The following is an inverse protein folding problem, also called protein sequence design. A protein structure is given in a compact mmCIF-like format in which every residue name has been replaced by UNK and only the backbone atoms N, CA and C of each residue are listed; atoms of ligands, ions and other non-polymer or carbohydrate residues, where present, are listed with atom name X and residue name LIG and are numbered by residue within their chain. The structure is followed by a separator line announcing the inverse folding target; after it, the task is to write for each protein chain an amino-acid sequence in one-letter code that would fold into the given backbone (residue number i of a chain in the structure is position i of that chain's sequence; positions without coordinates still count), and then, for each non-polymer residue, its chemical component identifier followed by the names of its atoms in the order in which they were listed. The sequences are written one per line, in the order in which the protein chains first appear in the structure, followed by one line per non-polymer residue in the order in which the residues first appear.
data_IF_536256791484
#
_entry.id   IF_536256791484
#
_cell.length_a   1.000
_cell.length_b   1.000
_cell.length_c   1.000
_cell.angle_alpha   90.00
_cell.angle_beta   90.00
_cell.angle_gamma   90.00
#
_symmetry.space_group_name_H-M   'P 1'
#
loop_
_entity.id
_entity.type
_entity.pdbx_description
1 polymer ?
#
# COMPACT_ATOMS: atom_id res chain seq x y z
N UNK A 1 18.50 13.67 21.61
CA UNK A 1 19.09 13.92 20.43
C UNK A 1 17.89 13.69 19.41
N UNK A 2 17.14 15.32 18.56
CA UNK A 2 15.55 14.67 18.09
C UNK A 2 15.94 13.52 17.16
N UNK A 3 14.68 13.02 16.83
CA UNK A 3 14.89 11.86 16.23
C UNK A 3 14.55 12.19 14.48
N UNK A 4 14.26 13.39 13.93
CA UNK A 4 14.37 14.04 12.64
C UNK A 4 15.85 14.28 12.50
N UNK A 5 16.51 14.87 13.45
CA UNK A 5 18.06 15.19 13.09
C UNK A 5 18.72 13.91 12.26
N UNK A 6 18.69 12.87 13.58
CA UNK A 6 19.02 11.57 13.02
C UNK A 6 19.04 10.55 11.92
N UNK A 7 17.66 11.15 11.57
CA UNK A 7 17.32 10.35 10.06
C UNK A 7 17.63 11.54 9.40
N UNK A 8 17.80 12.93 9.05
CA UNK A 8 18.34 13.74 8.36
C UNK A 8 19.51 13.00 8.30
N UNK A 9 20.73 13.06 9.31
CA UNK A 9 21.93 12.98 9.07
C UNK A 9 21.95 11.07 8.23
N UNK A 10 21.56 10.66 8.47
CA UNK A 10 21.46 9.15 8.00
C UNK A 10 21.14 9.40 6.43
N UNK A 11 20.05 9.86 6.08
CA UNK A 11 19.91 10.33 4.15
C UNK A 11 20.53 11.07 3.77
N UNK A 12 21.74 12.06 4.48
CA UNK A 12 22.68 12.87 3.69
C UNK A 12 23.76 11.83 3.53
N UNK A 13 24.10 10.85 4.47
CA UNK A 13 24.99 9.66 4.31
C UNK A 13 24.62 8.82 3.76
N UNK A 14 23.68 8.34 2.88
CA UNK A 14 23.37 7.49 2.30
C UNK A 14 23.23 8.60 0.69
N UNK A 15 23.05 9.81 0.65
CA UNK A 15 23.15 10.46 -0.86
C UNK A 15 24.19 10.29 -0.71
N UNK A 16 25.47 10.81 -0.26
CA UNK A 16 26.96 10.86 -0.75
C UNK A 16 27.51 9.38 -0.98
N UNK A 17 26.68 8.56 -0.98
CA UNK A 17 27.63 6.77 -1.52
C UNK A 17 27.17 6.74 -2.77
N UNK A 18 26.10 7.29 -3.43
CA UNK A 18 25.55 6.89 -4.72
C UNK A 18 25.86 8.03 -5.78
N UNK A 19 26.06 7.44 -6.79
CA UNK A 19 26.62 8.29 -8.24
C UNK A 19 25.49 9.60 -8.80
N UNK A 20 25.58 10.09 -8.67
CA UNK A 20 24.75 10.92 -10.12
C UNK A 20 23.88 10.11 -10.58
N UNK A 21 24.71 9.75 -11.72
CA UNK A 21 23.83 8.70 -12.80
C UNK A 21 22.81 7.53 -11.92
N UNK A 22 23.17 6.61 -11.10
CA UNK A 22 22.68 5.76 -10.38
C UNK A 22 21.59 6.78 -9.06
N UNK A 23 21.22 7.82 -8.82
CA UNK A 23 20.72 8.39 -8.94
C UNK A 23 19.45 9.35 -9.31
N UNK A 24 19.59 9.19 -10.71
CA UNK A 24 19.06 9.44 -11.55
C UNK A 24 17.99 8.31 -11.87
N UNK A 25 18.77 7.25 -12.11
CA UNK A 25 18.58 5.96 -12.25
C UNK A 25 16.93 5.15 -11.78
N UNK A 26 17.15 5.84 -9.85
CA UNK A 26 16.65 5.81 -8.56
C UNK A 26 15.03 6.69 -8.69
N UNK A 27 15.46 8.04 -9.45
CA UNK A 27 14.23 8.94 -9.14
C UNK A 27 13.60 8.30 -10.51
N UNK A 28 13.78 7.73 -11.53
CA UNK A 28 13.03 7.37 -12.57
C UNK A 28 12.11 6.11 -12.59
N UNK A 29 12.12 5.40 -11.18
CA UNK A 29 11.80 4.33 -10.49
C UNK A 29 10.81 4.96 -9.63
N UNK A 30 10.56 6.11 -9.16
CA UNK A 30 10.03 6.86 -8.33
C UNK A 30 8.61 7.28 -9.10
N UNK A 31 9.51 8.11 -10.27
CA UNK A 31 8.67 8.49 -10.79
C UNK A 31 7.22 7.77 -11.90
N UNK A 32 8.07 6.36 -12.33
CA UNK A 32 7.31 5.06 -12.90
C UNK A 32 5.94 4.58 -11.37
N UNK A 33 6.69 4.18 -10.56
CA UNK A 33 5.69 4.45 -9.30
C UNK A 33 4.59 5.05 -9.46
N UNK A 34 5.02 7.13 -8.91
CA UNK A 34 3.95 7.74 -8.92
C UNK A 34 3.10 7.97 -10.02
N UNK A 35 3.71 7.71 -11.63
CA UNK A 35 2.29 7.37 -12.78
C UNK A 35 1.50 6.01 -12.23
N UNK A 36 1.80 5.10 -11.85
CA UNK A 36 0.94 4.53 -11.67
C UNK A 36 -0.03 4.46 -10.94
N UNK A 37 0.62 5.14 -9.27
CA UNK A 37 0.05 5.56 -8.30
C UNK A 37 -1.38 6.32 -8.66
N UNK A 38 -1.47 7.11 -9.48
CA UNK A 38 -1.96 8.55 -9.96
C UNK A 38 -2.50 8.01 -10.78
N UNK A 39 -2.49 7.07 -11.71
CA UNK A 39 -3.44 6.23 -12.61
C UNK A 39 -4.37 5.32 -11.46
N UNK A 40 -4.01 4.59 -11.09
CA UNK A 40 -5.37 4.28 -10.15
C UNK A 40 -5.94 4.58 -8.88
N UNK A 41 -5.22 5.60 -8.61
CA UNK A 41 -6.09 6.43 -8.13
C UNK A 41 -7.38 7.20 -8.56
N UNK A 42 -6.91 7.75 -9.68
CA UNK A 42 -8.27 8.27 -10.51
C UNK A 42 -9.09 7.22 -10.99
N UNK A 43 -8.29 5.95 -11.66
CA UNK A 43 -9.68 4.97 -11.55
C UNK A 43 -10.44 4.39 -10.33
N UNK A 44 -9.69 4.63 -9.29
CA UNK A 44 -10.26 4.47 -7.57
C UNK A 44 -11.26 5.29 -7.19
N UNK A 45 -10.94 6.72 -7.99
CA UNK A 45 -11.95 7.88 -7.94
C UNK A 45 -13.27 7.23 -8.09
N UNK A 46 -13.11 7.60 -9.80
CA UNK A 46 -13.95 7.17 -10.73
C UNK A 46 -15.01 6.15 -10.55
N UNK A 47 -14.38 4.92 -9.68
CA UNK A 47 -15.43 3.52 -9.78
C UNK A 47 -15.75 3.88 -8.51
N UNK A 48 -15.65 4.88 -7.28
CA UNK A 48 -15.93 5.38 -6.21
C UNK A 48 -17.65 5.30 -5.75
N UNK A 49 -18.33 5.76 -6.53
CA UNK A 49 -19.69 5.06 -6.15
C UNK A 49 -20.12 3.81 -6.35
N UNK A 50 -19.46 3.15 -7.66
CA UNK A 50 -19.81 1.61 -7.73
C UNK A 50 -19.23 1.03 -6.29
N UNK A 51 -18.12 1.21 -5.95
CA UNK A 51 -17.27 0.85 -4.75
C UNK A 51 -18.37 0.53 -3.65
N UNK A 52 -18.77 1.84 -3.27
CA UNK A 52 -20.09 2.04 -2.05
C UNK A 52 -21.26 1.24 -2.60
N UNK A 53 -21.84 1.04 -3.65
CA UNK A 53 -22.88 0.44 -3.79
C UNK A 53 -22.89 -0.95 -3.51
N UNK A 54 -21.51 -1.59 -4.28
CA UNK A 54 -21.22 -3.07 -4.45
C UNK A 54 -20.67 -3.50 -3.02
N UNK A 55 -19.94 -2.40 -1.82
CA UNK A 55 -19.71 -3.29 -0.01
C UNK A 55 -21.04 -3.29 0.36
N UNK A 56 -22.62 -2.62 -0.46
CA UNK A 56 -24.08 -2.70 0.39
C UNK A 56 -24.54 -4.01 0.18
N UNK A 57 -24.28 -4.32 -1.80
CA UNK A 57 -25.00 -5.25 -1.80
C UNK A 57 -25.39 -6.91 -0.81
N UNK A 58 -24.10 -7.13 -0.16
CA UNK A 58 -24.48 -8.46 0.87
C UNK A 58 -25.68 -8.09 1.64
N UNK A 59 -25.90 -6.99 2.13
CA UNK A 59 -27.42 -6.78 3.32
C UNK A 59 -28.76 -7.01 2.14
N UNK A 60 -28.72 -6.74 1.04
CA UNK A 60 -29.96 -7.05 0.44
C UNK A 60 -30.30 -8.79 0.65
N UNK A 61 -29.13 -9.86 1.10
CA UNK A 61 -29.20 -11.15 0.52
C UNK A 61 -28.86 -11.61 2.40
N UNK A 62 -29.02 -10.98 3.03
CA UNK A 62 -28.20 -11.57 4.99
C UNK A 62 -28.69 -12.23 5.43
N UNK A 63 -29.79 -12.84 4.79
CA UNK A 63 -30.28 -14.06 5.25
C UNK A 63 -30.25 -15.18 4.91
N UNK A 64 -29.38 -15.33 3.86
CA UNK A 64 -28.63 -16.14 2.93
C UNK A 64 -27.20 -16.68 3.64
N UNK A 65 -26.66 -15.52 4.22
CA UNK A 65 -25.09 -15.84 4.49
C UNK A 65 -24.65 -15.59 5.99
N UNK A 66 -25.44 -14.63 6.76
CA UNK A 66 -25.59 -14.39 7.98
C UNK A 66 -25.52 -15.70 8.87
N UNK A 67 -24.33 -15.54 9.83
CA UNK A 67 -23.86 -17.05 10.80
C UNK A 67 -23.02 -18.15 9.98
N UNK A 68 -23.11 -17.84 8.06
CA UNK A 68 -21.95 -18.75 7.42
C UNK A 68 -20.63 -18.23 8.10
N UNK A 69 -20.55 -17.12 8.32
CA UNK A 69 -19.38 -16.01 8.04
C UNK A 69 -19.08 -15.21 9.05
N UNK A 70 -17.67 -14.73 9.34
CA UNK A 70 -17.64 -13.88 10.91
C UNK A 70 -17.93 -14.65 11.98
N UNK A 71 -17.18 -15.11 12.97
CA UNK A 71 -18.05 -15.61 14.43
C UNK A 71 -17.89 -14.69 15.53
N UNK A 72 -19.07 -14.94 16.23
CA UNK A 72 -19.99 -14.33 16.97
C UNK A 72 -18.25 -13.27 18.16
N UNK A 73 -17.17 -14.11 18.30
CA UNK A 73 -16.21 -13.65 19.05
C UNK A 73 -15.36 -13.07 18.75
N UNK A 74 -15.48 -12.61 16.92
CA UNK A 74 -14.53 -11.36 16.43
C UNK A 74 -13.25 -12.14 15.75
N UNK A 75 -12.78 -13.24 15.81
CA UNK A 75 -11.56 -14.10 15.53
C UNK A 75 -11.81 -14.84 14.18
N UNK A 76 -12.51 -14.68 13.57
CA UNK A 76 -12.93 -15.13 12.14
C UNK A 76 -12.15 -13.97 10.90
N UNK A 77 -12.03 -14.24 10.07
CA UNK A 77 -11.98 -13.44 8.85
C UNK A 77 -13.39 -12.72 8.84
N UNK A 78 -13.02 -11.30 8.99
CA UNK A 78 -14.07 -10.30 8.50
C UNK A 78 -14.82 -10.53 7.04
N UNK A 79 -16.49 -11.24 7.30
CA UNK A 79 -16.90 -10.36 6.26
C UNK A 79 -17.40 -9.57 5.08
N UNK A 80 -16.81 -8.31 6.07
CA UNK A 80 -16.77 -7.01 5.14
C UNK A 80 -15.41 -6.99 4.55
N UNK A 81 -14.05 -7.85 4.82
CA UNK A 81 -13.40 -7.90 4.14
C UNK A 81 -13.48 -8.77 3.10
N UNK A 82 -13.86 -9.99 2.79
CA UNK A 82 -14.18 -10.52 2.06
C UNK A 82 -15.02 -10.02 1.04
N UNK A 83 -16.13 -9.78 1.54
CA UNK A 83 -17.09 -8.78 0.39
C UNK A 83 -16.19 -7.73 -0.13
N UNK A 84 -15.79 -6.63 0.49
CA UNK A 84 -15.02 -5.79 -0.18
C UNK A 84 -13.99 -5.78 -1.26
N UNK A 85 -12.67 -7.13 -0.87
CA UNK A 85 -12.11 -7.80 -1.89
C UNK A 85 -12.90 -7.94 -3.16
N UNK A 86 -14.05 -9.14 -2.76
CA UNK A 86 -14.75 -8.93 -4.44
C UNK A 86 -14.88 -7.98 -5.11
N UNK A 87 -15.60 -6.90 -4.17
CA UNK A 87 -16.30 -5.50 -4.99
C UNK A 87 -15.00 -5.14 -6.03
N UNK A 88 -13.90 -4.42 -5.32
CA UNK A 88 -12.45 -3.94 -5.92
C UNK A 88 -11.97 -5.26 -6.69
N UNK A 89 -11.55 -6.00 -6.77
CA UNK A 89 -11.60 -6.92 -7.57
C UNK A 89 -12.19 -7.20 -9.29
N UNK A 90 -13.54 -7.02 -8.87
CA UNK A 90 -14.39 -7.26 -9.95
C UNK A 90 -14.48 -6.05 -10.98
N UNK A 91 -14.50 -4.69 -10.04
CA UNK A 91 -13.91 -3.85 -10.61
C UNK A 91 -13.05 -3.79 -11.20
N UNK A 92 -11.76 -3.63 -10.90
CA UNK A 92 -10.38 -3.31 -10.80
C UNK A 92 -10.50 -4.54 -12.58
N UNK A 93 -10.63 -5.77 -12.55
CA UNK A 93 -10.89 -7.04 -13.68
C UNK A 93 -11.56 -6.89 -14.91
N UNK A 94 -12.67 -6.13 -14.71
CA UNK A 94 -13.78 -5.90 -15.80
C UNK A 94 -13.37 -4.51 -16.13
N UNK A 95 -12.48 -3.73 -15.58
CA UNK A 95 -12.55 -1.95 -16.37
C UNK A 95 -11.00 -2.04 -17.19
N UNK A 96 -10.31 -3.06 -17.64
CA UNK A 96 -9.33 -3.10 -18.60
C UNK A 96 -8.11 -2.41 -17.75
N UNK A 97 -7.43 -2.34 -16.67
CA UNK A 97 -7.03 -1.56 -16.27
C UNK A 97 -5.09 -1.79 -16.80
N UNK A 98 -4.91 -2.88 -17.16
CA UNK A 98 -3.62 -3.45 -17.68
C UNK A 98 -4.12 -5.06 -18.02
N UNK A 99 -3.40 -6.02 -18.68
CA UNK A 99 -3.30 -7.41 -18.87
C UNK A 99 -3.31 -8.38 -17.65
N UNK A 100 -4.01 -9.09 -17.03
CA UNK A 100 -3.98 -9.86 -16.51
C UNK A 100 -2.59 -10.57 -16.43
N UNK A 101 -2.23 -11.50 -16.01
CA UNK A 101 -1.00 -12.40 -15.58
C UNK A 101 -0.88 -13.37 -15.14
N UNK A 102 -1.01 -14.42 -15.34
CA UNK A 102 -1.29 -15.59 -14.74
C UNK A 102 -0.26 -16.51 -14.10
N UNK A 103 0.60 -15.88 -13.68
CA UNK A 103 1.73 -16.11 -12.49
C UNK A 103 1.38 -16.89 -11.10
N UNK A 104 1.73 -17.40 -10.99
CA UNK A 104 1.37 -18.67 -9.33
C UNK A 104 2.08 -17.94 -8.36
N UNK A 105 3.12 -17.09 -8.47
CA UNK A 105 3.61 -16.11 -6.99
C UNK A 105 3.20 -14.47 -7.80
N UNK A 106 2.82 -14.12 -7.19
CA UNK A 106 2.33 -12.69 -7.15
C UNK A 106 1.38 -11.92 -5.72
N UNK A 107 0.48 -10.98 -5.91
CA UNK A 107 -0.26 -10.28 -5.55
C UNK A 107 -1.40 -10.86 -5.86
N UNK A 108 -2.91 -10.62 -5.09
CA UNK A 108 -4.49 -11.24 -5.58
C UNK A 108 -4.21 -10.17 -7.25
N UNK A 109 -4.00 -9.46 -6.90
CA UNK A 109 -4.09 -8.93 -8.84
C UNK A 109 -2.79 -8.96 -8.85
N UNK A 110 -2.89 -8.92 -10.45
CA UNK A 110 -1.45 -9.46 -10.91
C UNK A 110 -1.76 -8.65 -12.68
N UNK A 111 -0.75 -7.31 -12.85
CA UNK A 111 -1.08 -6.82 -14.56
C UNK A 111 -0.10 -6.75 -15.09
N UNK A 112 -0.32 -6.73 -16.21
CA UNK A 112 1.26 -6.31 -17.34
C UNK A 112 0.37 -4.88 -17.80
N UNK A 113 1.50 -3.90 -18.09
CA UNK A 113 1.39 -2.67 -18.54
C UNK A 113 2.58 -2.36 -19.70
N UNK A 114 2.90 -1.58 -20.14
CA UNK A 114 3.87 -1.08 -21.64
C UNK A 114 5.12 -1.43 -21.29
N UNK A 115 5.60 -0.77 -19.54
CA UNK A 115 6.62 -0.19 -19.10
C UNK A 115 6.87 -1.13 -17.63
N UNK A 116 5.95 -1.65 -17.15
CA UNK A 116 6.16 -2.27 -15.87
C UNK A 116 5.08 -3.68 -15.74
N UNK A 117 5.15 -4.19 -14.52
CA UNK A 117 4.41 -5.30 -13.81
C UNK A 117 3.91 -4.76 -12.51
N UNK A 118 2.33 -4.70 -12.34
CA UNK A 118 2.22 -4.41 -11.42
C UNK A 118 0.88 -5.28 -10.70
N UNK A 119 1.85 -5.30 -9.33
CA UNK A 119 0.95 -6.05 -7.99
C UNK A 119 0.50 -5.49 -7.55
N UNK A 120 -1.09 -5.38 -7.32
CA UNK A 120 -2.59 -4.62 -6.73
C UNK A 120 -2.33 -5.50 -5.43
N UNK A 121 -2.70 -5.42 -4.15
CA UNK A 121 -3.07 -6.09 -3.16
C UNK A 121 -4.16 -5.19 -1.93
N UNK A 122 -5.33 -5.81 -1.71
CA UNK A 122 -6.06 -5.00 -0.88
C UNK A 122 -6.24 -5.48 0.63
N UNK A 123 -6.04 -4.53 1.49
CA UNK A 123 -5.79 -4.71 2.89
C UNK A 123 -7.10 -3.67 3.90
N UNK A 124 -7.92 -4.61 4.19
CA UNK A 124 -8.96 -4.15 5.44
C UNK A 124 -8.29 -3.91 6.58
N UNK A 125 -8.30 -2.68 7.46
CA UNK A 125 -8.03 -2.51 8.73
C UNK A 125 -9.50 -2.18 9.55
N UNK A 126 -9.67 -2.58 10.62
CA UNK A 126 -10.76 -2.38 11.77
C UNK A 126 -10.58 -1.01 11.96
N UNK A 127 -11.07 0.13 12.78
CA UNK A 127 -10.88 1.17 13.58
C UNK A 127 -10.54 1.30 15.08
N UNK A 128 -10.15 -0.78 15.14
CA UNK A 128 -9.81 -0.81 16.97
C UNK A 128 -8.37 -1.24 16.32
N UNK A 129 -7.47 -1.35 14.71
CA UNK A 129 -6.17 -1.66 15.18
C UNK A 129 -5.38 -0.71 14.04
N UNK A 130 -6.58 0.65 14.25
CA UNK A 130 -5.92 1.88 13.25
C UNK A 130 -4.14 2.34 13.04
N UNK A 131 -3.70 1.16 14.17
CA UNK A 131 -2.48 1.47 14.07
C UNK A 131 -1.85 0.81 13.34
N UNK A 132 -2.49 -0.27 12.01
CA UNK A 132 -1.82 -1.19 11.33
C UNK A 132 -2.48 -0.86 9.94
N UNK A 133 -2.99 0.51 9.88
CA UNK A 133 -3.53 1.51 8.73
C UNK A 133 -2.58 2.54 8.69
N UNK A 134 -2.46 3.39 9.62
CA UNK A 134 -1.81 4.37 10.10
C UNK A 134 -0.04 4.58 9.71
N UNK A 135 0.49 3.70 10.48
CA UNK A 135 2.19 3.40 10.92
C UNK A 135 2.37 2.44 9.81
N UNK A 136 2.11 1.16 9.36
CA UNK A 136 2.46 0.13 8.62
C UNK A 136 1.37 -0.62 7.80
N UNK A 137 1.97 -1.07 6.95
CA UNK A 137 0.97 -2.31 6.33
C UNK A 137 1.52 -3.22 6.38
N UNK A 138 0.91 -4.59 6.79
CA UNK A 138 1.50 -6.13 6.81
C UNK A 138 1.92 -6.39 4.65
N UNK A 139 3.20 -6.86 4.99
CA UNK A 139 3.15 -7.24 3.42
C UNK A 139 3.45 -8.61 3.58
N UNK A 140 3.27 -9.62 2.64
CA UNK A 140 3.61 -10.76 2.19
C UNK A 140 5.20 -10.49 1.13
N UNK A 141 5.66 -11.84 1.01
CA UNK A 141 6.73 -12.21 0.47
C UNK A 141 6.44 -11.97 -1.59
N UNK A 142 5.10 -12.35 -1.46
CA UNK A 142 4.75 -12.79 -2.89
C UNK A 142 4.11 -11.40 -3.19
N UNK A 143 4.57 -10.19 -2.27
CA UNK A 143 3.46 -9.32 -2.50
C UNK A 143 4.74 -8.08 -2.82
N UNK A 144 5.86 -7.99 -2.68
CA UNK A 144 6.60 -6.70 -2.83
C UNK A 144 8.01 -7.41 -3.48
N UNK A 145 9.10 -6.33 -3.83
CA UNK A 145 10.44 -6.56 -4.49
C UNK A 145 11.21 -6.14 -3.36
N UNK A 146 10.77 -5.88 -2.48
CA UNK A 146 12.04 -4.94 -1.29
C UNK A 146 12.48 -6.01 -0.54
N UNK A 147 13.96 -5.91 -0.62
CA UNK A 147 14.67 -6.73 -0.03
C UNK A 147 15.23 -6.01 1.65
N UNK A 148 15.61 -6.47 2.62
CA UNK A 148 16.33 -5.49 3.33
C UNK A 148 16.48 -6.27 4.99
N UNK A 149 17.26 -5.40 5.93
CA UNK A 149 17.01 -5.98 7.32
C UNK A 149 16.42 -5.37 8.30
N UNK A 150 15.43 -6.07 8.72
CA UNK A 150 14.48 -5.73 10.11
C UNK A 150 14.95 -5.40 11.64
N UNK A 151 15.07 -4.39 11.82
CA UNK A 151 15.30 -4.22 12.81
C UNK A 151 14.31 -4.29 14.51
N UNK A 152 14.56 -5.28 14.96
CA UNK A 152 13.66 -5.89 16.19
C UNK A 152 13.41 -4.54 17.40
N UNK A 153 13.00 -5.13 18.19
CA UNK A 153 12.83 -3.54 19.43
C UNK A 153 14.31 -4.29 20.54
N UNK A 154 13.82 -5.60 20.22
CA UNK A 154 14.81 -6.54 21.05
C UNK A 154 16.65 -6.56 21.02
N UNK A 155 16.50 -5.62 19.52
CA UNK A 155 18.00 -5.32 19.11
C UNK A 155 18.35 -6.83 18.42
N UNK A 156 17.46 -7.52 17.66
CA UNK A 156 17.60 -8.67 16.62
C UNK A 156 17.63 -8.05 15.64
N UNK A 157 18.34 -8.48 14.40
CA UNK A 157 18.37 -8.11 13.11
C UNK A 157 17.55 -9.75 12.87
N UNK A 158 16.76 -9.42 11.41
CA UNK A 158 16.61 -10.24 10.77
C UNK A 158 16.20 -9.89 9.24
N UNK A 159 16.88 -10.75 8.38
CA UNK A 159 16.76 -10.83 6.99
C UNK A 159 15.36 -10.92 6.14
N UNK A 160 15.01 -10.32 5.34
CA UNK A 160 13.71 -10.26 4.94
C UNK A 160 14.15 -10.41 3.28
N UNK A 161 13.73 -11.31 2.95
CA UNK A 161 13.53 -11.70 1.28
C UNK A 161 12.16 -11.54 0.86
N UNK A 162 11.82 -10.97 -0.21
CA UNK A 162 10.87 -11.09 -1.20
C UNK A 162 11.20 -12.01 -1.81
N UNK A 163 9.84 -12.47 -2.86
CA UNK A 163 9.42 -13.77 -3.87
C UNK A 163 9.65 -12.92 -5.26
N UNK A 164 9.27 -11.38 -5.18
CA UNK A 164 9.12 -10.78 -6.08
C UNK A 164 10.12 -10.71 -6.62
N UNK A 165 10.36 -10.20 -8.18
CA UNK A 165 11.75 -9.60 -8.67
C UNK A 165 11.61 -8.13 -8.52
N UNK A 166 12.93 -7.49 -8.60
CA UNK A 166 12.86 -5.91 -8.90
C UNK A 166 12.44 -5.14 -10.14
N UNK A 167 12.91 -6.24 -10.96
CA UNK A 167 12.41 -6.17 -12.31
C UNK A 167 12.31 -7.99 -13.11
N UNK A 168 10.59 -7.65 -13.94
CA UNK A 168 10.43 -9.20 -14.35
C UNK A 168 11.57 -9.36 -15.65
N UNK A 169 11.89 -10.37 -16.00
CA UNK A 169 13.16 -10.66 -17.26
C UNK A 169 14.47 -9.48 -17.23
N UNK A 170 14.86 -9.58 -15.93
CA UNK A 170 16.10 -8.65 -16.14
C UNK A 170 16.96 -8.63 -16.73
N UNK A 171 17.45 -7.81 -17.42
CA UNK A 171 18.85 -8.05 -18.61
C UNK A 171 18.29 -8.64 -20.11
N UNK A 172 16.73 -8.54 -19.87
CA UNK A 172 16.53 -8.74 -21.53
C UNK A 172 15.74 -7.80 -22.20
N UNK A 173 15.33 -8.14 -23.17
CA UNK A 173 14.41 -7.29 -24.32
C UNK A 173 13.60 -7.00 -23.84
N UNK A 174 12.38 -7.58 -22.70
CA UNK A 174 11.49 -7.19 -22.24
C UNK A 174 10.99 -6.79 -20.89
N UNK A 175 12.69 -6.83 -20.51
CA UNK A 175 13.01 -6.36 -19.19
C UNK A 175 11.88 -5.06 -18.83
N UNK A 176 11.27 -5.06 -17.65
CA UNK A 176 10.03 -4.70 -16.77
C UNK A 176 10.06 -4.20 -15.39
N UNK A 177 10.04 -3.05 -14.86
CA UNK A 177 9.72 -3.20 -13.47
C UNK A 177 8.55 -3.94 -12.64
N UNK A 178 8.94 -4.23 -11.44
CA UNK A 178 7.51 -4.81 -10.42
C UNK A 178 7.54 -3.72 -9.89
N UNK A 179 6.21 -2.96 -9.42
CA UNK A 179 5.54 -2.24 -8.89
C UNK A 179 4.50 -2.68 -7.80
N UNK A 180 4.66 -1.99 -6.61
CA UNK A 180 3.70 -2.92 -5.67
C UNK A 180 3.00 -2.07 -5.23
N UNK A 181 1.27 -1.85 -5.30
CA UNK A 181 0.60 -0.80 -4.58
C UNK A 181 -0.26 -1.63 -3.48
N UNK A 182 -0.60 -1.40 -2.53
CA UNK A 182 -1.73 -1.57 -1.38
C UNK A 182 -2.83 -0.77 -1.87
N UNK A 183 -4.14 -1.47 -1.30
CA UNK A 183 -5.37 -0.52 -1.78
C UNK A 183 -5.82 -0.80 -0.46
N UNK A 184 -6.10 0.23 0.79
CA UNK A 184 -6.86 0.22 1.87
C UNK A 184 -7.87 0.28 2.58
N UNK A 185 -8.40 -0.32 3.11
CA UNK A 185 -9.87 0.18 3.76
C UNK A 185 -9.74 0.50 4.94
N UNK A 186 -9.77 1.25 6.03
CA UNK A 186 -10.54 1.25 7.12
C UNK A 186 -11.54 1.45 7.30
N UNK A 187 -12.54 0.92 8.61
CA UNK A 187 -13.96 0.62 8.70
C UNK A 187 -14.22 0.63 10.14
N UNK A 188 -15.22 1.09 10.00
CA UNK A 188 -16.22 0.76 11.65
C UNK A 188 -16.47 -0.57 11.89
N UNK A 189 -15.96 -1.67 12.86
CA UNK A 189 -16.53 -3.06 12.92
C UNK A 189 -18.40 -2.72 13.07
N UNK A 190 -18.72 -2.13 13.98
CA UNK A 190 -19.57 -2.11 14.32
C UNK A 190 -20.94 -1.89 13.69
N UNK A 191 -20.94 -0.85 12.65
CA UNK A 191 -21.94 -0.53 11.50
C UNK A 191 -21.43 -0.93 10.31
N UNK A 192 -20.01 -0.85 9.83
CA UNK A 192 -19.49 -1.03 8.40
C UNK A 192 -19.12 -0.23 7.86
N UNK A 193 -19.22 0.90 8.67
CA UNK A 193 -19.15 2.28 8.11
C UNK A 193 -17.21 2.50 7.38
N UNK A 194 -17.92 2.82 6.13
CA UNK A 194 -15.71 3.20 5.50
C UNK A 194 -15.78 4.11 6.40
N UNK A 195 -14.05 4.37 6.64
CA UNK A 195 -13.82 5.39 7.46
C UNK A 195 -12.74 6.17 6.19
N UNK A 196 -11.77 5.09 5.39
CA UNK A 196 -10.74 5.72 4.61
C UNK A 196 -10.80 4.74 3.27
N UNK A 197 -10.60 4.95 2.32
CA UNK A 197 -10.13 4.08 1.63
C UNK A 197 -9.13 5.08 1.00
N UNK A 198 -7.74 4.52 0.51
CA UNK A 198 -6.74 4.73 0.34
C UNK A 198 -5.43 3.96 -0.67
N UNK A 199 -5.09 3.97 -1.60
CA UNK A 199 -4.00 3.29 -2.10
C UNK A 199 -2.76 4.24 -2.02
N UNK A 200 -1.63 2.82 -1.19
CA UNK A 200 -0.48 3.21 -1.07
C UNK A 200 0.95 2.38 -2.08
N UNK A 201 1.61 3.38 -2.53
CA UNK A 201 3.18 2.73 -2.84
C UNK A 201 4.11 2.59 -2.13
N UNK A 202 4.05 1.01 -2.23
CA UNK A 202 5.75 0.81 -1.71
C UNK A 202 7.07 1.17 -2.71
N UNK A 203 8.08 1.57 -2.35
CA UNK A 203 9.38 1.10 -2.74
C UNK A 203 9.82 -0.32 -3.81
N UNK A 204 9.89 -0.09 -4.99
CA UNK A 204 10.46 -1.08 -5.42
C UNK A 204 12.24 -1.30 -4.68
N UNK A 205 12.19 -2.95 -5.08
CA UNK A 205 14.07 -2.86 -4.40
C UNK A 205 15.10 -2.50 -5.05
N UNK A 206 15.08 -2.07 -6.10
CA UNK A 206 15.56 -1.19 -6.48
C UNK A 206 16.50 0.19 -5.67
N UNK A 207 15.53 0.77 -4.91
CA UNK A 207 15.78 1.32 -4.19
C UNK A 207 15.65 1.47 -3.01
N UNK A 208 16.33 0.30 -2.03
CA UNK A 208 16.72 -0.19 -1.02
C UNK A 208 18.29 0.18 -1.01
N UNK A 209 18.81 0.55 -2.19
CA UNK A 209 20.37 1.61 -2.23
C UNK A 209 20.04 3.42 -1.05
N UNK A 210 18.82 3.28 -1.36
CA UNK A 210 18.65 4.92 -0.79
C UNK A 210 17.89 4.67 0.34
N UNK A 211 16.84 3.59 0.50
CA UNK A 211 15.72 4.14 1.35
C UNK A 211 16.70 3.02 2.52
N UNK A 212 17.15 2.33 2.79
CA UNK A 212 17.78 1.22 3.44
C UNK A 212 16.88 -0.12 4.20
N UNK A 213 16.99 0.16 5.08
CA UNK A 213 16.02 -0.25 6.40
C UNK A 213 15.04 0.04 6.41
N UNK A 214 14.61 1.45 6.11
CA UNK A 214 13.47 1.99 6.56
C UNK A 214 12.31 1.99 6.22
N UNK A 215 12.36 1.09 5.30
CA UNK A 215 10.90 0.60 4.17
C UNK A 215 10.68 -0.31 4.76
N UNK A 216 10.82 -1.89 5.95
CA UNK A 216 10.43 -2.49 6.33
C UNK A 216 10.78 -2.28 8.12
N UNK A 217 9.41 -3.08 8.61
CA UNK A 217 9.68 -3.36 10.29
C UNK A 217 9.22 -4.29 10.57
N UNK A 218 9.19 -4.88 11.50
CA UNK A 218 8.92 -6.13 12.20
C UNK A 218 7.36 -6.26 12.27
N UNK A 219 7.01 -7.42 11.41
CA UNK A 219 5.44 -7.98 11.49
C UNK A 219 5.54 -8.57 12.68
N UNK A 220 4.25 -8.90 13.49
CA UNK A 220 3.97 -9.88 14.71
C UNK A 220 4.35 -11.30 14.95
N UNK A 221 4.98 -11.67 13.72
CA UNK A 221 5.15 -13.21 13.53
C UNK A 221 6.52 -13.23 13.52
N UNK A 222 7.71 -14.24 13.14
CA UNK A 222 8.65 -14.26 12.71
C UNK A 222 8.43 -14.42 10.85
N UNK A 223 9.23 -13.85 10.10
CA UNK A 223 9.17 -14.35 8.62
C UNK A 223 7.92 -13.22 8.27
N UNK A 224 7.46 -12.47 8.95
CA UNK A 224 6.24 -11.35 8.38
C UNK A 224 6.96 -9.82 8.42
N UNK A 225 7.18 -9.13 7.38
CA UNK A 225 7.66 -7.91 7.46
C UNK A 225 6.66 -6.84 7.43
N UNK A 226 6.50 -5.76 7.51
CA UNK A 226 5.19 -4.44 7.39
C UNK A 226 5.82 -3.11 6.92
N UNK A 227 5.56 -2.87 5.79
CA UNK A 227 6.20 -1.66 4.80
C UNK A 227 5.71 -0.41 6.00
N UNK A 228 6.58 0.12 6.05
CA UNK A 228 7.03 1.28 7.79
C UNK A 228 6.57 2.64 6.55
N UNK A 229 5.29 3.25 6.57
CA UNK A 229 4.32 4.00 5.94
C UNK A 229 5.15 4.93 6.81
N UNK A 230 5.13 5.18 8.16
CA UNK A 230 5.57 6.29 8.98
C UNK A 230 6.69 6.67 8.81
N UNK A 231 7.76 5.80 8.18
CA UNK A 231 8.85 6.49 7.70
C UNK A 231 9.34 6.81 6.41
N UNK A 232 8.35 6.16 5.26
CA UNK A 232 8.50 6.04 3.94
C UNK A 232 7.06 6.02 3.75
N UNK A 233 6.22 7.79 3.41
CA UNK A 233 5.40 8.35 2.98
C UNK A 233 5.63 9.11 2.07
N UNK A 234 6.70 9.53 1.29
CA UNK A 234 7.12 10.59 0.51
C UNK A 234 7.92 9.86 -0.38
N UNK A 235 7.85 10.31 -1.90
CA UNK A 235 8.63 10.11 -2.91
C UNK A 235 9.78 10.86 -3.12
N UNK A 236 11.09 10.05 -2.36
CA UNK A 236 12.12 11.68 -1.63
C UNK A 236 13.37 11.49 -2.52
N UNK A 237 13.05 11.54 -3.98
CA UNK A 237 14.12 11.75 -4.76
C UNK A 237 13.46 12.37 -6.22
N UNK A 238 11.78 12.78 -5.74
CA UNK A 238 11.13 13.67 -6.88
C UNK A 238 11.38 14.79 -5.63
N UNK A 239 10.89 16.17 -6.92
CA UNK A 239 10.57 17.71 -6.36
C UNK A 239 9.54 17.72 -5.59
N UNK A 240 9.47 18.64 -4.88
CA UNK A 240 8.47 18.40 -3.36
C UNK A 240 8.21 17.47 -2.80
N UNK A 241 8.70 16.12 -3.11
CA UNK A 241 8.44 14.92 -2.24
C UNK A 241 6.94 14.43 -2.32
N UNK A 242 6.39 14.68 -2.86
CA UNK A 242 4.80 13.83 -3.26
C UNK A 242 4.24 12.69 -2.31
N UNK A 243 3.36 12.65 -2.21
CA UNK A 243 2.86 11.31 -1.46
C UNK A 243 2.94 10.51 -1.59
N UNK A 244 3.48 9.03 -1.20
CA UNK A 244 3.16 7.50 -1.77
C UNK A 244 1.98 7.34 -1.26
N UNK A 245 1.00 8.38 -1.18
CA UNK A 245 -0.46 7.79 -0.52
C UNK A 245 -1.41 8.41 -1.57
N UNK A 246 -2.43 8.12 -1.90
CA UNK A 246 -3.48 9.03 -1.88
C UNK A 246 -4.99 8.48 -1.63
N UNK A 247 -5.34 9.40 -1.14
CA UNK A 247 -7.06 9.17 -0.21
C UNK A 247 -7.95 8.95 -1.44
N UNK A 248 -8.11 7.69 -1.82
CA UNK A 248 -9.88 7.94 -2.68
C UNK A 248 -10.76 8.81 -1.75
N UNK A 249 -11.30 8.08 -0.11
CA UNK A 249 -12.21 8.51 0.45
C UNK A 249 -11.80 8.74 1.67
N UNK A 250 -12.15 10.03 2.25
CA UNK A 250 -12.21 10.55 3.96
C UNK A 250 -13.46 10.97 4.37
N UNK A 251 -13.71 10.21 5.31
CA UNK A 251 -15.23 10.32 5.83
C UNK A 251 -15.10 11.43 7.24
N UNK A 252 -15.59 12.64 6.68
CA UNK A 252 -15.82 13.62 7.48
C UNK A 252 -16.85 13.13 9.00
N UNK A 253 -17.52 12.85 8.82
CA UNK A 253 -18.35 12.50 9.73
C UNK A 253 -17.72 11.41 10.79
N UNK A 254 -16.80 10.57 10.86
CA UNK A 254 -16.07 10.37 12.19
C UNK A 254 -15.65 10.44 13.43
N UNK A 255 -15.84 10.04 14.19
CA UNK A 255 -15.71 10.54 15.63
C UNK A 255 -14.11 11.23 15.78
N UNK A 256 -13.75 12.60 16.36
CA UNK A 256 -12.85 13.40 16.57
C UNK A 256 -11.74 12.56 17.01
N UNK A 257 -11.72 11.11 17.93
CA UNK A 257 -10.25 10.62 18.13
C UNK A 257 -9.58 9.97 17.27
N UNK A 258 -10.57 9.43 16.08
CA UNK A 258 -9.73 8.51 15.25
C UNK A 258 -9.68 9.84 14.00
N UNK A 259 -9.83 10.63 13.72
CA UNK A 259 -9.71 12.53 12.45
C UNK A 259 -8.01 12.29 13.16
N UNK A 260 -7.84 12.71 14.70
CA UNK A 260 -6.28 12.55 14.91
C UNK A 260 -5.27 12.19 14.84
N UNK A 261 -6.28 10.81 14.68
CA UNK A 261 -4.95 9.66 14.60
C UNK A 261 -4.57 9.65 12.48
N UNK A 262 -5.35 9.92 12.07
CA UNK A 262 -5.78 10.18 10.35
C UNK A 262 -5.12 11.39 10.18
N UNK A 263 -5.06 12.48 10.48
CA UNK A 263 -4.15 13.69 9.87
C UNK A 263 -3.67 13.57 9.15
N UNK A 264 -2.62 12.85 8.78
CA UNK A 264 -1.94 12.66 7.34
C UNK A 264 -2.52 11.93 6.06
N UNK A 265 -3.56 11.58 6.48
CA UNK A 265 -4.72 11.26 5.08
C UNK A 265 -5.30 11.93 4.77
N UNK A 266 -6.44 13.17 5.93
CA UNK A 266 -7.20 14.23 5.95
C UNK A 266 -6.48 15.07 5.20
N UNK A 267 -4.70 15.33 5.48
CA UNK A 267 -4.34 16.30 4.80
C UNK A 267 -4.40 15.93 3.47
N UNK A 268 -3.72 14.48 3.30
CA UNK A 268 -3.16 14.17 1.75
C UNK A 268 -4.87 14.60 0.78
N UNK A 269 -5.79 13.97 1.46
CA UNK A 269 -7.36 14.12 0.77
C UNK A 269 -7.39 15.59 0.38
N UNK A 270 -7.49 16.16 1.48
CA UNK A 270 -7.68 17.65 1.34
C UNK A 270 -6.71 18.75 -0.04
N UNK A 271 -5.53 18.60 -0.19
CA UNK A 271 -4.59 18.46 -0.78
C UNK A 271 -4.92 18.26 -1.94
N UNK A 272 -5.20 16.96 -2.48
CA UNK A 272 -5.69 16.25 -3.40
C UNK A 272 -7.15 17.06 -4.11
N UNK A 273 -8.06 17.75 -3.27
CA UNK A 273 -9.10 18.23 -3.62
C UNK A 273 -8.72 19.61 -4.59
N UNK A 274 -7.74 20.16 -3.86
CA UNK A 274 -7.48 21.42 -4.57
C UNK A 274 -6.43 21.51 -5.50
N UNK A 275 -6.39 20.37 -5.83
CA UNK A 275 -5.52 19.98 -7.55
C UNK A 275 -6.36 19.44 -8.61
N UNK A 276 -7.52 19.71 -8.36
CA UNK A 276 -8.44 18.99 -9.33
C UNK A 276 -9.37 20.18 -9.60
#
# INVERSE_FOLDING_TARGET
MNMKKILKKEILKMKNKISEKETEELKQIEELELKYLNKYYYFLKFAEDEMFFGFKTKEEIKDDWCGLYGNEKGSGISDFAVGAERIVYALLNGKGIGQPNSSPVGSDLFFEVEDAYIHIDMKTVQQDNIGDFTNSIFVGENQNSYKGTIKKSNGITENYIPALPTYYNKNKSNEKICLSYFITILYNRKNLDIMVIAIDCMPNGELEKYYGSRVLSAGKNPGKARFNLKNVNKFELLEGEPSRIKVVYFSEKMEEKYKEKLKLFEKIYKNQKEGL
#
